data_IF_374106317477
#
_entry.id   IF_374106317477
#
_cell.length_a   1.000
_cell.length_b   1.000
_cell.length_c   1.000
_cell.angle_alpha   90.00
_cell.angle_beta   90.00
_cell.angle_gamma   90.00
#
_symmetry.space_group_name_H-M   'P 1'
#
loop_
_entity.id
_entity.type
_entity.pdbx_description
1 polymer ?
#
# COMPACT_ATOMS: atom_id res chain seq x y z
N UNK A 1 7.38 19.70 -3.13
CA UNK A 1 5.85 20.27 -2.61
C UNK A 1 4.11 19.56 -2.60
N UNK A 2 4.36 19.78 -3.31
CA UNK A 2 3.05 18.28 -3.94
C UNK A 2 2.49 16.88 -3.30
N UNK A 3 3.60 16.53 -2.76
CA UNK A 3 4.09 15.31 -2.55
C UNK A 3 2.83 15.20 -0.85
N UNK A 4 3.26 15.72 -0.15
CA UNK A 4 2.64 15.84 1.17
C UNK A 4 1.54 16.14 1.48
N UNK A 5 0.63 16.97 0.72
CA UNK A 5 -0.92 17.12 0.32
C UNK A 5 -1.56 15.68 0.10
N UNK A 6 -1.45 15.19 -0.81
CA UNK A 6 -2.07 14.03 -1.05
C UNK A 6 -2.08 12.67 -0.22
N UNK A 7 -0.98 12.64 0.58
CA UNK A 7 -0.50 11.43 1.40
C UNK A 7 -1.20 11.63 2.79
N UNK A 8 -1.46 12.81 3.20
CA UNK A 8 -1.82 13.05 4.21
C UNK A 8 -3.47 13.32 4.56
N UNK A 9 -4.07 13.13 3.32
CA UNK A 9 -5.68 13.38 3.48
C UNK A 9 -6.12 11.69 3.28
N UNK A 10 -5.38 10.75 3.05
CA UNK A 10 -5.76 9.34 3.24
C UNK A 10 -5.42 8.62 4.62
N UNK A 11 -4.90 9.24 5.97
CA UNK A 11 -4.61 8.86 6.93
C UNK A 11 -6.13 9.10 7.99
N UNK A 12 -6.10 8.30 8.78
CA UNK A 12 -7.61 8.07 9.62
C UNK A 12 -7.02 9.16 10.38
N UNK A 13 -7.73 10.25 10.59
CA UNK A 13 -7.38 11.33 11.57
C UNK A 13 -7.72 11.38 13.43
N UNK A 14 -8.34 10.12 13.87
CA UNK A 14 -8.40 9.89 15.12
C UNK A 14 -8.65 7.85 15.22
N UNK A 15 -8.61 7.49 16.41
CA UNK A 15 -8.39 5.98 16.85
C UNK A 15 -9.93 5.35 16.56
N UNK A 16 -10.71 6.20 16.45
CA UNK A 16 -12.48 5.36 16.04
C UNK A 16 -11.78 5.44 14.23
N UNK A 17 -11.84 6.03 13.58
CA UNK A 17 -11.41 6.08 12.50
C UNK A 17 -10.48 4.93 11.64
N UNK A 18 -9.51 4.96 12.84
CA UNK A 18 -7.94 3.61 12.40
C UNK A 18 -8.88 2.12 13.07
N UNK A 19 -9.54 2.13 14.14
CA UNK A 19 -9.96 0.98 14.59
C UNK A 19 -11.31 0.35 13.53
N UNK A 20 -12.25 1.33 12.51
CA UNK A 20 -13.03 0.84 11.70
C UNK A 20 -12.14 0.51 10.72
N UNK A 21 -11.15 1.28 9.97
CA UNK A 21 -10.82 0.79 8.70
C UNK A 21 -9.67 -0.08 8.97
N UNK A 22 -9.00 -0.75 9.86
CA UNK A 22 -8.13 -1.19 10.13
C UNK A 22 -8.90 -2.67 11.05
N UNK A 23 -9.61 -2.82 10.92
CA UNK A 23 -10.38 -4.11 11.49
C UNK A 23 -9.84 -5.53 11.20
N UNK A 24 -9.32 -5.63 10.09
CA UNK A 24 -8.40 -6.87 9.98
C UNK A 24 -7.11 -6.57 9.55
N UNK A 25 -6.30 -7.77 9.07
CA UNK A 25 -5.06 -7.39 8.86
C UNK A 25 -4.78 -7.04 7.48
N UNK A 26 -5.70 -7.76 6.60
CA UNK A 26 -5.89 -7.57 5.20
C UNK A 26 -6.07 -5.98 4.97
N UNK A 27 -7.16 -5.47 5.44
CA UNK A 27 -7.60 -4.15 5.60
C UNK A 27 -6.08 -3.34 5.40
N UNK A 28 -5.55 -3.32 6.57
CA UNK A 28 -4.51 -2.67 6.57
C UNK A 28 -3.36 -2.60 5.78
N UNK A 29 -3.40 -4.33 5.50
CA UNK A 29 -1.78 -4.53 4.28
C UNK A 29 -2.39 -3.50 3.02
N UNK A 30 -3.87 -3.61 2.41
CA UNK A 30 -3.98 -2.80 0.99
C UNK A 30 -4.49 -1.55 1.26
N UNK A 31 -4.83 -1.14 2.85
CA UNK A 31 -4.32 -0.09 3.00
C UNK A 31 -3.43 1.02 2.63
N UNK A 32 -2.05 -0.19 3.24
CA UNK A 32 -1.12 0.22 3.03
C UNK A 32 -0.67 0.74 1.70
N UNK A 33 -0.71 -0.65 0.73
CA UNK A 33 -0.49 -0.75 -0.74
C UNK A 33 -1.04 0.16 -1.62
N UNK A 34 -2.19 0.51 -1.21
CA UNK A 34 -2.74 1.59 -1.90
C UNK A 34 -1.98 3.07 -1.74
N UNK A 35 -1.35 3.42 -0.34
CA UNK A 35 -0.73 4.61 0.27
C UNK A 35 0.67 4.33 -0.57
N UNK A 36 1.26 3.65 -0.68
CA UNK A 36 2.81 3.16 -1.25
C UNK A 36 2.47 3.62 -2.75
N UNK A 37 1.34 2.54 -3.32
CA UNK A 37 1.18 2.44 -4.89
C UNK A 37 -0.13 2.97 -5.31
N UNK A 38 -0.24 4.89 -5.51
CA UNK A 38 -0.89 5.19 -5.47
C UNK A 38 -1.67 4.74 -7.17
N UNK A 39 -0.64 4.97 -7.99
CA UNK A 39 -0.85 5.00 -9.60
C UNK A 39 -0.75 3.33 -9.87
N UNK A 40 -1.12 2.33 -8.62
CA UNK A 40 -0.51 0.73 -9.69
C UNK A 40 0.62 0.34 -8.51
N UNK A 41 1.14 -0.95 -8.76
CA UNK A 41 2.31 -1.68 -7.99
C UNK A 41 3.92 -1.23 -8.91
N UNK A 42 4.67 -0.66 -8.50
CA UNK A 42 5.94 -0.31 -8.81
C UNK A 42 7.33 -0.85 -7.82
N UNK A 43 7.82 -1.93 -8.61
CA UNK A 43 9.11 -2.70 -7.51
C UNK A 43 10.20 -1.23 -7.50
N UNK A 44 10.14 -1.66 -6.07
CA UNK A 44 11.50 -0.32 -5.50
C UNK A 44 12.64 -0.56 -5.98
N UNK A 45 13.15 -1.96 -6.14
CA UNK A 45 14.65 -2.63 -6.77
C UNK A 45 14.82 -2.04 -8.31
N UNK A 46 13.60 -3.17 -9.03
CA UNK A 46 14.05 -2.47 -10.24
C UNK A 46 12.62 -1.91 -11.42
N UNK A 47 11.87 -1.35 -10.86
CA UNK A 47 10.95 -0.73 -11.80
C UNK A 47 9.86 -0.53 -12.35
N UNK A 48 9.97 -2.17 -12.14
CA UNK A 48 8.88 -3.10 -12.88
C UNK A 48 7.95 -3.06 -12.37
N UNK A 49 6.19 -2.69 -13.52
CA UNK A 49 4.67 -2.77 -12.19
C UNK A 49 4.29 -4.27 -11.94
N UNK A 50 4.64 -5.10 -12.72
CA UNK A 50 4.27 -6.48 -12.42
C UNK A 50 4.35 -6.78 -10.84
N UNK A 51 3.96 -7.56 -10.11
CA UNK A 51 3.85 -8.40 -9.49
C UNK A 51 2.83 -9.36 -9.27
N UNK A 52 2.94 -10.36 -7.81
CA UNK A 52 2.34 -11.51 -7.56
C UNK A 52 1.85 -11.19 -6.13
N UNK A 53 0.68 -11.38 -5.88
CA UNK A 53 0.50 -10.70 -4.48
C UNK A 53 0.38 -12.27 -3.95
N UNK A 54 0.88 -12.57 -2.96
CA UNK A 54 1.13 -13.48 -2.20
C UNK A 54 0.40 -13.99 -0.94
N UNK A 55 -0.07 -14.52 -0.50
CA UNK A 55 -1.37 -15.52 0.37
C UNK A 55 -0.92 -14.25 2.02
N UNK A 56 0.23 -14.00 2.31
CA UNK A 56 0.70 -13.27 3.70
C UNK A 56 0.41 -11.93 2.56
N UNK A 57 -0.40 -11.15 2.01
CA UNK A 57 -0.61 -9.70 1.57
C UNK A 57 0.64 -9.23 0.81
N UNK A 58 1.88 -10.24 0.38
CA UNK A 58 3.17 -9.41 0.16
C UNK A 58 3.18 -8.89 -0.89
N UNK A 59 3.67 -8.19 -1.89
CA UNK A 59 3.59 -8.21 -3.22
C UNK A 59 5.14 -8.62 -3.43
N UNK A 60 5.29 -9.82 -4.20
CA UNK A 60 6.34 -10.15 -5.11
C UNK A 60 6.53 -9.80 -6.55
N UNK A 61 7.94 -9.11 -7.26
CA UNK A 61 7.98 -8.64 -8.43
C UNK A 61 8.17 -9.57 -9.50
N UNK A 62 7.58 -9.92 -10.41
CA UNK A 62 7.50 -10.88 -11.50
C UNK A 62 8.95 -10.75 -12.18
N UNK A 63 9.49 -9.46 -12.57
CA UNK A 63 11.12 -9.48 -13.05
C UNK A 63 11.86 -9.83 -12.07
N UNK A 64 11.93 -9.33 -10.99
CA UNK A 64 13.41 -9.42 -9.86
C UNK A 64 12.95 -10.30 -8.33
N UNK A 65 11.81 -10.74 -8.84
CA UNK A 65 11.27 -11.59 -7.66
C UNK A 65 11.73 -10.98 -6.16
N UNK A 66 11.35 -9.58 -6.17
CA UNK A 66 11.92 -9.12 -4.92
C UNK A 66 10.50 -8.39 -4.03
#
# INVERSE_FOLDING_TARGET
>A
MLWYTRFMEAYPKDLEELELNFSSEEACRDYLASLRWPNGFLCPACGHGESWRLSDGLFKCKTCSR
#
